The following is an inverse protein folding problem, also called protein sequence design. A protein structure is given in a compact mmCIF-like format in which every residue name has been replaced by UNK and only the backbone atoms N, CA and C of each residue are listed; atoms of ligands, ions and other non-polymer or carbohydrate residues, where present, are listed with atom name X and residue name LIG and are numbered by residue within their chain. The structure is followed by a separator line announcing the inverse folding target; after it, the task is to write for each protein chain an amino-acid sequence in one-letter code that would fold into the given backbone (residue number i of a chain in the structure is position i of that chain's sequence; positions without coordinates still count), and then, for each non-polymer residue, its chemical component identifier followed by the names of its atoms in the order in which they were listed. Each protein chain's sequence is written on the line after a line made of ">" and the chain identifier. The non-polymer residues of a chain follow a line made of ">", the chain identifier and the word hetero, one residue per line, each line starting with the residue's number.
data_IF_801461273009
#
_entry.id   IF_801461273009
#
_cell.length_a   1.000
_cell.length_b   1.000
_cell.length_c   1.000
_cell.angle_alpha   90.00
_cell.angle_beta   90.00
_cell.angle_gamma   90.00
#
_symmetry.space_group_name_H-M   'P 1'
#
loop_
_entity.id
_entity.type
_entity.pdbx_description
1 polymer ?
#
# COMPACT_ATOMS: atom_id res chain seq x y z
N UNK A 1 17.19 -5.72 81.34
CA UNK A 1 15.51 -5.47 81.00
C UNK A 1 15.79 -5.47 78.91
N UNK A 2 14.59 -6.03 78.59
CA UNK A 2 14.47 -6.56 77.03
C UNK A 2 13.73 -5.89 77.06
N UNK A 3 13.63 -5.88 75.10
CA UNK A 3 12.50 -5.33 73.95
C UNK A 3 12.91 -4.11 73.10
N UNK A 4 13.34 -3.69 72.39
CA UNK A 4 12.73 -3.88 70.93
C UNK A 4 11.00 -3.54 70.41
N UNK A 5 11.28 -2.53 69.84
CA UNK A 5 10.23 -2.27 68.68
C UNK A 5 10.89 -1.00 67.56
N UNK A 6 11.02 -1.23 66.11
CA UNK A 6 10.77 -1.69 64.90
C UNK A 6 9.99 -1.21 64.23
N UNK A 7 10.08 -0.62 63.20
CA UNK A 7 9.92 0.11 61.96
C UNK A 7 9.00 1.61 62.27
N UNK A 8 9.25 2.23 61.01
CA UNK A 8 8.91 2.22 59.72
C UNK A 8 9.78 3.08 58.47
N UNK A 9 9.84 2.73 57.71
CA UNK A 9 10.16 3.42 56.24
C UNK A 9 9.29 4.07 55.58
N UNK A 10 9.00 5.64 55.12
CA UNK A 10 8.09 5.76 53.91
C UNK A 10 9.44 6.58 53.11
N UNK A 11 9.61 5.76 52.07
CA UNK A 11 10.24 6.74 50.80
C UNK A 11 9.49 7.00 49.93
N UNK A 12 8.78 8.47 49.70
CA UNK A 12 8.65 8.95 48.17
C UNK A 12 9.45 9.33 47.58
N UNK A 13 8.94 8.51 46.50
CA UNK A 13 9.92 9.00 45.52
C UNK A 13 9.31 9.69 44.26
N UNK A 14 10.11 10.63 43.77
CA UNK A 14 9.55 11.84 42.70
C UNK A 14 9.74 10.81 41.32
N UNK A 15 8.27 10.91 40.58
CA UNK A 15 8.46 10.34 39.53
C UNK A 15 8.34 11.30 38.93
N UNK A 16 9.01 12.28 37.99
CA UNK A 16 9.06 12.72 36.70
C UNK A 16 8.87 12.04 35.67
N UNK A 17 7.75 12.46 34.78
CA UNK A 17 7.18 11.67 33.60
C UNK A 17 7.69 12.05 32.70
N UNK A 18 8.30 10.83 31.65
CA UNK A 18 8.50 11.28 30.58
C UNK A 18 7.34 10.74 28.88
N UNK A 19 7.07 11.87 28.88
CA UNK A 19 6.00 11.96 27.76
C UNK A 19 6.81 11.50 26.47
N UNK A 20 7.07 10.57 26.28
CA UNK A 20 7.72 9.63 25.15
C UNK A 20 7.20 9.99 23.78
N UNK A 21 6.97 10.58 23.10
CA UNK A 21 6.34 10.94 21.94
C UNK A 21 6.56 9.77 21.14
N UNK A 22 5.58 9.03 20.59
CA UNK A 22 5.42 8.35 20.01
C UNK A 22 6.04 8.82 18.52
N UNK A 23 7.06 8.50 18.19
CA UNK A 23 7.74 8.85 16.60
C UNK A 23 6.92 7.79 15.74
N UNK A 24 6.51 8.90 15.06
CA UNK A 24 5.89 8.49 13.42
C UNK A 24 6.84 8.07 12.71
N UNK A 25 7.14 7.22 12.93
CA UNK A 25 7.90 6.54 11.54
C UNK A 25 7.72 7.06 10.47
N UNK A 26 7.91 8.20 9.64
CA UNK A 26 7.78 8.43 8.25
C UNK A 26 8.99 7.34 7.34
N UNK A 27 8.16 5.99 7.07
CA UNK A 27 9.08 5.22 6.62
C UNK A 27 9.64 6.06 5.35
N UNK A 28 11.25 6.01 5.70
CA UNK A 28 11.95 6.74 4.48
C UNK A 28 11.54 5.97 3.21
N UNK A 29 11.00 6.30 2.10
CA UNK A 29 10.72 6.38 0.94
C UNK A 29 12.12 5.49 0.28
N UNK A 30 12.34 4.28 0.02
CA UNK A 30 13.37 3.29 -0.12
C UNK A 30 13.43 3.89 -1.26
N UNK A 31 14.95 4.02 -2.06
CA UNK A 31 15.03 4.53 -3.29
C UNK A 31 14.89 3.70 -4.55
N UNK A 32 14.71 2.54 -4.19
CA UNK A 32 14.13 1.13 -5.31
C UNK A 32 12.49 0.70 -5.03
N UNK A 33 11.60 1.17 -4.18
CA UNK A 33 10.53 0.78 -3.61
C UNK A 33 9.54 0.98 -4.88
N UNK A 34 8.95 -0.29 -5.13
CA UNK A 34 7.71 -0.06 -5.68
C UNK A 34 6.70 -0.05 -4.93
N UNK A 35 5.72 0.76 -5.54
CA UNK A 35 4.54 1.46 -5.08
C UNK A 35 3.66 1.26 -5.83
N UNK A 36 2.09 0.32 -5.20
CA UNK A 36 0.85 0.08 -5.94
C UNK A 36 0.13 1.15 -5.40
N UNK A 37 -0.60 1.98 -5.82
CA UNK A 37 -1.82 2.96 -5.36
C UNK A 37 -3.15 2.53 -5.96
N UNK A 38 -4.13 2.85 -5.34
CA UNK A 38 -5.50 2.97 -5.64
C UNK A 38 -5.72 3.62 -6.95
N UNK A 39 -6.33 3.68 -7.64
CA UNK A 39 -6.75 4.33 -9.37
C UNK A 39 -8.33 4.45 -9.29
N UNK A 40 -8.79 6.32 -9.34
CA UNK A 40 -10.60 6.20 -9.90
C UNK A 40 -10.14 7.33 -10.61
N UNK A 41 -10.82 7.32 -11.32
CA UNK A 41 -11.49 7.93 -12.95
C UNK A 41 -12.73 7.92 -12.95
N UNK A 42 -13.40 9.11 -12.50
CA UNK A 42 -14.56 9.01 -11.94
C UNK A 42 -15.03 9.86 -13.69
N UNK A 43 -15.81 9.57 -14.66
CA UNK A 43 -16.42 9.96 -15.75
C UNK A 43 -17.83 9.58 -15.62
N UNK A 44 -18.91 11.07 -16.15
CA UNK A 44 -20.67 11.32 -16.36
C UNK A 44 -21.07 9.77 -16.24
N UNK A 45 -20.53 8.65 -16.74
CA UNK A 45 -21.64 7.54 -16.84
C UNK A 45 -20.94 6.18 -16.30
N UNK A 46 -19.84 6.47 -15.92
CA UNK A 46 -19.02 5.28 -15.86
C UNK A 46 -17.65 5.37 -14.66
N UNK A 47 -17.53 4.65 -13.95
CA UNK A 47 -15.74 4.61 -12.78
C UNK A 47 -14.84 3.80 -13.30
N UNK A 48 -13.91 4.51 -13.86
CA UNK A 48 -12.61 3.40 -13.80
C UNK A 48 -12.08 3.27 -12.91
N UNK A 49 -11.66 1.84 -12.20
CA UNK A 49 -11.02 1.41 -10.91
C UNK A 49 -10.69 0.17 -11.13
N UNK A 50 -9.34 0.69 -9.89
CA UNK A 50 -8.08 -0.21 -10.20
C UNK A 50 -6.40 -0.03 -9.28
N UNK A 51 -5.37 -0.20 -9.95
CA UNK A 51 -4.27 -0.12 -9.03
C UNK A 51 -3.48 0.64 -10.42
N UNK A 52 -2.80 1.34 -10.07
CA UNK A 52 -0.98 1.66 -11.12
C UNK A 52 -0.38 1.43 -10.09
N UNK A 53 0.67 1.65 -11.10
CA UNK A 53 2.48 1.13 -9.91
C UNK A 53 3.21 1.96 -10.36
N UNK A 54 3.59 2.42 -9.46
CA UNK A 54 4.87 3.49 -9.48
C UNK A 54 6.19 3.08 -9.16
N UNK A 55 7.55 2.79 -10.02
CA UNK A 55 8.60 2.31 -9.05
C UNK A 55 9.78 3.08 -9.97
N UNK A 56 10.94 3.10 -9.49
CA UNK A 56 12.04 4.11 -9.61
C UNK A 56 12.42 3.75 -11.61
N UNK A 57 12.94 4.66 -12.26
CA UNK A 57 13.40 4.43 -13.62
C UNK A 57 14.98 3.54 -13.71
N UNK A 58 15.20 3.17 -12.48
CA UNK A 58 16.86 1.94 -12.53
C UNK A 58 16.11 1.12 -11.80
N UNK A 59 14.88 0.51 -11.59
CA UNK A 59 14.96 -0.87 -11.07
C UNK A 59 14.74 -1.51 -12.41
N UNK A 60 15.33 -2.46 -12.40
CA UNK A 60 15.87 -3.75 -13.61
C UNK A 60 14.59 -4.23 -13.83
N UNK A 61 14.21 -5.03 -14.90
CA UNK A 61 12.82 -5.87 -15.09
C UNK A 61 13.12 -6.79 -14.59
N UNK A 62 11.55 -7.29 -13.90
CA UNK A 62 11.59 -8.09 -12.88
C UNK A 62 10.19 -8.57 -13.32
N UNK A 63 9.44 -9.22 -12.30
CA UNK A 63 7.91 -9.87 -12.41
C UNK A 63 7.47 -9.95 -10.73
N UNK A 64 6.65 -9.64 -10.71
CA UNK A 64 5.56 -9.78 -9.65
C UNK A 64 4.59 -10.77 -9.50
N UNK A 65 3.88 -11.69 -8.29
CA UNK A 65 2.78 -12.00 -8.48
C UNK A 65 1.59 -10.48 -7.90
N UNK A 66 0.90 -10.68 -8.41
CA UNK A 66 -0.31 -9.92 -8.36
C UNK A 66 -1.71 -10.21 -7.89
N UNK A 67 -2.34 -10.55 -7.37
CA UNK A 67 -3.78 -10.88 -7.10
C UNK A 67 -4.14 -9.62 -6.86
N UNK A 68 -5.56 -9.79 -7.92
CA UNK A 68 -7.18 -8.77 -7.60
C UNK A 68 -7.91 -9.17 -7.42
N UNK A 69 -8.75 -9.01 -6.38
CA UNK A 69 -9.90 -9.76 -6.50
C UNK A 69 -11.41 -8.52 -6.23
N UNK A 70 -12.27 -8.88 -7.09
CA UNK A 70 -13.37 -8.28 -7.39
C UNK A 70 -14.53 -8.42 -6.18
N UNK A 71 -14.69 -8.27 -5.37
CA UNK A 71 -15.46 -8.49 -4.50
C UNK A 71 -17.07 -8.37 -4.83
N UNK A 72 -17.60 -7.48 -5.77
CA UNK A 72 -19.24 -8.06 -5.85
C UNK A 72 -19.06 -9.82 -6.62
N UNK A 73 -18.41 -10.01 -7.60
CA UNK A 73 -18.20 -11.40 -8.44
C UNK A 73 -17.67 -12.04 -7.72
N UNK A 74 -16.58 -11.86 -6.71
CA UNK A 74 -15.89 -12.72 -6.27
C UNK A 74 -14.80 -13.22 -6.89
N UNK A 75 -14.65 -12.78 -8.70
CA UNK A 75 -13.55 -12.75 -8.88
C UNK A 75 -12.53 -12.56 -8.84
N UNK A 76 -11.19 -13.79 -8.85
CA UNK A 76 -9.66 -13.21 -8.42
C UNK A 76 -8.99 -13.56 -9.83
N UNK A 77 -7.94 -12.97 -9.73
CA UNK A 77 -6.89 -12.62 -11.02
C UNK A 77 -5.62 -12.83 -10.14
N UNK A 78 -4.59 -13.84 -10.52
CA UNK A 78 -3.61 -13.95 -9.75
C UNK A 78 -2.79 -14.52 -11.14
N UNK A 79 -2.28 -12.89 -11.44
CA UNK A 79 -0.92 -13.22 -12.45
C UNK A 79 0.52 -12.62 -11.89
N UNK A 80 1.58 -13.25 -12.76
CA UNK A 80 2.96 -12.80 -12.65
C UNK A 80 2.86 -11.25 -13.85
N UNK A 81 2.96 -10.15 -12.77
CA UNK A 81 2.49 -9.22 -13.43
C UNK A 81 4.53 -8.09 -14.06
N UNK A 82 5.16 -7.60 -15.60
CA UNK A 82 5.92 -7.22 -16.08
C UNK A 82 6.16 -6.39 -14.85
N UNK A 83 7.36 -5.75 -14.37
CA UNK A 83 7.55 -4.13 -13.59
C UNK A 83 8.76 -3.81 -14.73
N UNK A 84 9.29 -3.04 -15.59
CA UNK A 84 8.40 -2.32 -15.99
C UNK A 84 7.41 -2.84 -16.21
N UNK A 85 6.15 -2.73 -16.78
CA UNK A 85 5.31 -3.07 -17.85
C UNK A 85 5.28 -3.13 -19.20
N UNK A 86 4.79 -4.38 -20.38
CA UNK A 86 5.64 -4.19 -21.60
C UNK A 86 4.81 -3.64 -22.14
N UNK A 87 3.92 -2.75 -22.02
CA UNK A 87 2.33 -1.90 -22.54
C UNK A 87 2.73 -0.37 -23.58
N UNK A 88 2.21 -0.53 -24.80
CA UNK A 88 2.57 0.90 -25.35
C UNK A 88 2.80 1.99 -24.66
N UNK A 89 3.98 2.53 -24.86
CA UNK A 89 4.69 3.66 -24.44
C UNK A 89 3.94 5.24 -23.98
N UNK A 90 2.75 5.16 -24.32
CA UNK A 90 1.67 5.92 -23.59
C UNK A 90 1.05 5.67 -22.73
N UNK A 91 1.17 4.19 -22.16
CA UNK A 91 0.69 3.80 -20.89
C UNK A 91 1.26 4.37 -19.33
N UNK A 92 2.72 5.39 -19.61
CA UNK A 92 3.40 5.30 -18.86
C UNK A 92 3.91 6.73 -18.81
N UNK A 93 3.56 7.28 -17.17
CA UNK A 93 3.99 8.53 -16.82
C UNK A 93 5.38 9.02 -16.20
N UNK A 94 6.14 9.80 -17.31
CA UNK A 94 7.43 9.88 -16.25
C UNK A 94 7.33 11.13 -15.57
N UNK A 95 7.73 10.55 -14.21
CA UNK A 95 7.21 11.94 -13.06
C UNK A 95 8.23 12.75 -12.62
N UNK A 96 8.77 13.91 -12.67
CA UNK A 96 9.35 15.02 -12.54
C UNK A 96 10.77 14.03 -11.22
N UNK A 97 10.70 13.90 -10.15
CA UNK A 97 11.40 13.03 -9.49
C UNK A 97 11.59 11.81 -9.92
N UNK A 98 11.71 11.09 -10.94
CA UNK A 98 12.84 10.09 -11.28
C UNK A 98 12.00 8.66 -11.44
N UNK A 99 10.70 8.58 -11.01
CA UNK A 99 9.93 7.65 -10.93
C UNK A 99 8.67 7.65 -12.27
N UNK A 100 8.42 5.83 -12.37
CA UNK A 100 7.88 6.05 -13.77
C UNK A 100 6.20 5.42 -13.28
N UNK A 101 5.14 6.26 -13.57
CA UNK A 101 3.54 5.42 -12.91
C UNK A 101 3.59 4.76 -14.38
N UNK A 102 2.77 3.86 -14.08
CA UNK A 102 1.96 3.04 -15.34
C UNK A 102 0.71 2.80 -14.49
N UNK A 103 -0.20 3.53 -15.92
CA UNK A 103 -1.84 3.11 -15.20
C UNK A 103 -2.17 2.63 -16.21
N UNK A 104 -3.35 1.33 -15.75
CA UNK A 104 -3.77 0.38 -16.16
C UNK A 104 -3.30 -0.97 -16.44
N UNK A 105 -2.79 -0.97 -15.40
CA UNK A 105 -2.36 -2.56 -15.22
C UNK A 105 -3.76 -3.07 -15.05
N UNK A 106 -4.57 -3.55 -14.09
CA UNK A 106 -5.84 -3.46 -13.83
C UNK A 106 -6.99 -2.24 -13.38
N UNK A 107 -7.54 -1.70 -14.74
CA UNK A 107 -8.75 -0.64 -14.80
C UNK A 107 -9.71 -1.87 -15.36
N UNK A 108 -11.15 -1.69 -14.71
CA UNK A 108 -12.08 -2.28 -14.72
C UNK A 108 -13.28 -1.29 -15.05
N UNK A 109 -14.04 -1.06 -16.03
CA UNK A 109 -15.32 -0.15 -15.99
C UNK A 109 -16.02 -0.66 -15.06
N UNK A 110 -16.82 0.43 -14.73
CA UNK A 110 -18.12 -0.21 -14.16
C UNK A 110 -19.10 1.19 -14.19
N UNK A 111 -20.73 0.91 -14.05
CA UNK A 111 -21.33 1.47 -13.99
C UNK A 111 -21.69 2.68 -13.04
N UNK A 112 -21.56 4.09 -12.88
CA UNK A 112 -21.33 5.23 -12.14
C UNK A 112 -19.65 4.34 -11.10
N UNK A 113 -19.26 5.60 -10.27
CA UNK A 113 -18.37 5.10 -9.05
C UNK A 113 -19.19 4.60 -7.65
N UNK A 114 -20.00 3.69 -7.76
CA UNK A 114 -20.92 2.70 -7.52
C UNK A 114 -20.08 2.06 -6.17
N UNK A 115 -19.56 2.00 -4.67
CA UNK A 115 -19.22 1.10 -3.64
C UNK A 115 -19.33 0.23 -4.03
N UNK A 116 -20.31 -0.63 -4.17
CA UNK A 116 -20.42 -1.89 -4.22
C UNK A 116 -19.94 -2.93 -5.61
N UNK A 117 -20.25 -1.79 -6.71
CA UNK A 117 -19.37 -1.93 -8.27
C UNK A 117 -18.25 -2.28 -8.61
N UNK A 118 -17.64 -1.03 -7.02
CA UNK A 118 -15.94 -0.46 -7.17
C UNK A 118 -14.78 -1.36 -6.32
N UNK A 119 -15.85 -1.96 -5.36
CA UNK A 119 -14.95 -2.76 -4.23
C UNK A 119 -14.03 -3.88 -4.85
N UNK A 120 -12.35 -3.58 -4.98
CA UNK A 120 -11.52 -4.08 -5.00
C UNK A 120 -10.11 -4.65 -3.97
N UNK A 121 -9.84 -5.50 -3.87
CA UNK A 121 -8.57 -5.72 -2.96
C UNK A 121 -7.59 -6.19 -4.19
N UNK A 122 -6.12 -5.35 -3.63
CA UNK A 122 -4.82 -5.69 -4.08
C UNK A 122 -4.25 -6.78 -3.03
N UNK A 123 -3.56 -7.78 -3.83
CA UNK A 123 -2.96 -8.75 -2.51
C UNK A 123 -0.82 -8.36 -3.13
N UNK A 124 0.08 -8.18 -2.97
CA UNK A 124 1.00 -7.85 -3.53
C UNK A 124 1.67 -9.61 -2.96
N UNK A 125 2.01 -9.90 -3.69
CA UNK A 125 2.73 -11.19 -3.80
C UNK A 125 4.11 -11.53 -3.96
N UNK A 126 4.88 -12.77 -4.24
CA UNK A 126 5.80 -13.27 -4.51
C UNK A 126 6.82 -12.74 -5.78
N UNK A 127 8.11 -12.36 -5.49
CA UNK A 127 8.55 -12.57 -6.81
C UNK A 127 8.78 -13.81 -8.23
N UNK A 128 8.41 -13.53 -9.16
CA UNK A 128 8.22 -14.45 -10.18
C UNK A 128 9.34 -14.46 -11.08
N UNK A 129 10.15 -13.37 -11.48
CA UNK A 129 11.17 -12.92 -12.20
C UNK A 129 11.60 -11.82 -12.21
N UNK A 130 13.34 -12.12 -12.47
CA UNK A 130 14.14 -10.99 -11.89
C UNK A 130 14.50 -10.98 -10.80
N UNK A 131 15.17 -9.68 -9.67
CA UNK A 131 15.06 -9.59 -8.53
C UNK A 131 13.82 -8.11 -8.35
N UNK A 132 13.37 -8.82 -7.59
CA UNK A 132 12.35 -7.91 -7.43
C UNK A 132 12.37 -6.93 -6.20
N UNK A 133 12.30 -5.77 -6.00
CA UNK A 133 12.99 -4.61 -4.73
C UNK A 133 11.54 -5.11 -4.02
N UNK A 134 11.57 -4.32 -2.88
CA UNK A 134 10.46 -4.23 -2.15
C UNK A 134 9.49 -3.18 -2.46
N UNK A 135 8.10 -3.98 -2.13
CA UNK A 135 7.18 -3.36 -2.54
C UNK A 135 5.94 -3.30 -1.60
N UNK A 136 5.15 -1.75 -2.02
CA UNK A 136 3.84 -1.98 -0.65
C UNK A 136 2.85 -0.71 -0.97
N UNK A 137 2.12 -1.15 -0.91
CA UNK A 137 0.54 -0.44 -1.22
C UNK A 137 0.04 0.56 -0.66
N UNK A 138 0.20 1.77 -1.28
CA UNK A 138 -0.15 3.04 -0.63
C UNK A 138 -1.75 3.50 -0.73
N UNK A 139 -2.26 3.90 0.84
CA UNK A 139 -3.63 4.07 0.86
C UNK A 139 -3.89 5.12 -0.04
N UNK A 140 -5.24 5.37 -0.26
CA UNK A 140 -5.73 6.32 -0.21
C UNK A 140 -7.81 6.57 -0.09
N UNK A 141 -7.59 7.51 0.89
CA UNK A 141 -9.21 7.75 1.85
C UNK A 141 -9.96 7.61 0.93
N UNK A 142 -10.36 8.63 -0.78
CA UNK A 142 -11.21 8.96 -1.21
C UNK A 142 -11.55 7.22 -1.87
N UNK A 143 -10.81 6.37 -2.25
CA UNK A 143 -10.41 4.99 -2.54
C UNK A 143 -10.97 3.65 -1.52
N UNK A 144 -10.45 3.92 -0.98
CA UNK A 144 -10.85 3.29 0.00
C UNK A 144 -12.02 3.23 0.67
N UNK A 145 -13.23 4.76 0.36
CA UNK A 145 -14.67 4.96 0.74
C UNK A 145 -15.53 4.74 -0.64
N UNK A 146 -14.69 3.87 -1.70
CA UNK A 146 -15.11 3.22 -2.92
C UNK A 146 -14.79 1.36 -2.71
N UNK A 147 -14.01 0.81 -1.23
CA UNK A 147 -13.75 -0.24 -1.24
C UNK A 147 -12.19 -0.58 -2.16
N UNK A 148 -11.78 0.10 -2.42
CA UNK A 148 -10.26 -0.49 -2.66
C UNK A 148 -9.73 -0.35 -1.98
N UNK A 149 -9.06 -1.85 -1.43
CA UNK A 149 -8.30 -1.80 -0.43
C UNK A 149 -6.85 -2.57 -0.70
N UNK A 150 -5.77 -2.51 0.47
CA UNK A 150 -4.79 -4.10 0.55
C UNK A 150 -5.55 -5.45 0.93
N UNK A 151 -4.63 -6.22 0.59
CA UNK A 151 -5.28 -7.64 1.34
C UNK A 151 -4.02 -8.55 1.18
N UNK A 152 -4.12 -9.43 2.15
CA UNK A 152 -3.04 -10.65 1.92
C UNK A 152 -2.75 -11.40 0.70
N UNK A 153 -1.90 -11.70 0.43
CA UNK A 153 -0.93 -12.39 -0.62
C UNK A 153 -1.29 -13.92 -0.17
#
# INVERSE_FOLDING_TARGET
>A
MKSIQLAVVVALAVTTCPAAAAAQTVTAESPHEVTFSPQILDRENHCIVGFSVTYPKEVAPHSRHVRITTLWSEASQDNPWPIPSLGAPDSFVHNDDGTITFSGGVNESVGGCDPELTARTLAIGPCADGECPPARFVPDEAAASLGLHEAEY
#
